data_IF_233276492898
#
_entry.id   IF_233276492898
#
_cell.length_a   1.000
_cell.length_b   1.000
_cell.length_c   1.000
_cell.angle_alpha   90.00
_cell.angle_beta   90.00
_cell.angle_gamma   90.00
#
_symmetry.space_group_name_H-M   'P 1'
#
loop_
_entity.id
_entity.type
_entity.pdbx_description
1 polymer ?
#
# COMPACT_ATOMS: atom_id res chain seq x y z
N UNK A 1 63.20 12.99 -1.12
CA UNK A 1 61.62 12.27 -0.24
C UNK A 1 61.01 12.96 -0.68
N UNK A 2 60.72 14.64 -0.72
CA UNK A 2 59.89 15.05 -1.34
C UNK A 2 58.95 14.56 -2.36
N UNK A 3 59.70 14.34 -3.78
CA UNK A 3 59.05 13.94 -4.65
C UNK A 3 58.40 12.49 -5.19
N UNK A 4 58.79 11.67 -4.06
CA UNK A 4 58.04 10.33 -3.86
C UNK A 4 56.74 10.49 -3.15
N UNK A 5 56.62 11.83 -2.28
CA UNK A 5 55.19 12.05 -1.43
C UNK A 5 54.11 12.70 -2.66
N UNK A 6 54.76 13.14 -3.45
CA UNK A 6 53.86 14.05 -4.43
C UNK A 6 53.47 12.90 -5.15
N UNK A 7 54.23 12.23 -5.93
CA UNK A 7 53.90 10.94 -7.04
C UNK A 7 52.83 10.10 -6.44
N UNK A 8 52.56 9.87 -5.26
CA UNK A 8 52.00 8.94 -4.01
C UNK A 8 50.34 9.69 -3.59
N UNK A 9 50.66 11.17 -3.89
CA UNK A 9 49.31 12.12 -3.96
C UNK A 9 48.26 11.61 -5.21
N UNK A 10 49.57 12.22 -6.07
CA UNK A 10 48.56 11.93 -7.84
C UNK A 10 47.88 10.75 -8.05
N UNK A 11 48.77 9.53 -7.50
CA UNK A 11 48.00 7.98 -7.60
C UNK A 11 47.14 7.51 -6.83
N UNK A 12 47.13 8.40 -5.55
CA UNK A 12 45.46 8.63 -5.04
C UNK A 12 44.52 9.62 -5.63
N UNK A 13 44.98 10.60 -6.03
CA UNK A 13 44.02 11.28 -6.68
C UNK A 13 43.11 10.99 -7.67
N UNK A 14 43.98 10.67 -9.21
CA UNK A 14 43.76 9.63 -10.03
C UNK A 14 42.87 8.54 -9.59
N UNK A 15 43.18 8.04 -8.91
CA UNK A 15 42.70 6.62 -8.59
C UNK A 15 41.17 7.08 -7.97
N UNK A 16 41.16 7.79 -6.92
CA UNK A 16 39.97 9.17 -6.32
C UNK A 16 38.61 9.43 -7.28
N UNK A 17 39.70 9.81 -8.70
CA UNK A 17 38.39 10.50 -9.85
C UNK A 17 38.26 9.43 -10.56
N UNK A 18 39.05 8.65 -10.85
CA UNK A 18 38.46 7.19 -11.66
C UNK A 18 37.19 6.84 -11.02
N UNK A 19 37.62 6.56 -9.39
CA UNK A 19 36.09 5.77 -8.90
C UNK A 19 35.19 6.95 -8.60
N UNK A 20 35.23 8.29 -8.73
CA UNK A 20 34.33 9.12 -8.94
C UNK A 20 33.14 9.49 -10.42
N UNK A 21 34.25 8.88 -11.52
CA UNK A 21 33.92 8.78 -12.92
C UNK A 21 32.87 7.30 -13.21
N UNK A 22 33.86 6.16 -12.63
CA UNK A 22 32.78 5.51 -13.05
C UNK A 22 31.50 5.12 -11.93
N UNK A 23 31.58 5.91 -10.47
CA UNK A 23 30.21 5.84 -10.25
C UNK A 23 29.23 6.74 -10.86
N UNK A 24 29.98 7.81 -11.44
CA UNK A 24 28.89 8.96 -12.75
C UNK A 24 28.60 7.97 -13.54
N UNK A 25 29.20 7.26 -14.37
CA UNK A 25 28.49 6.66 -15.63
C UNK A 25 28.30 5.54 -15.67
N UNK A 26 28.05 4.77 -13.98
CA UNK A 26 27.02 4.12 -13.06
C UNK A 26 26.21 4.48 -13.23
N UNK A 27 25.71 5.66 -12.29
CA UNK A 27 24.44 6.58 -11.81
C UNK A 27 23.86 6.89 -13.42
N UNK A 28 24.44 7.18 -14.51
CA UNK A 28 24.41 7.67 -15.74
C UNK A 28 23.27 6.85 -16.39
N UNK A 29 24.20 5.68 -16.59
CA UNK A 29 23.68 4.48 -17.16
C UNK A 29 22.27 3.43 -16.22
N UNK A 30 22.00 3.90 -15.16
CA UNK A 30 20.98 3.50 -14.28
C UNK A 30 19.85 4.36 -15.07
N UNK A 31 20.26 5.83 -14.92
CA UNK A 31 19.02 6.64 -15.03
C UNK A 31 18.65 6.47 -16.77
N UNK A 32 19.20 6.08 -17.95
CA UNK A 32 18.99 6.20 -18.77
C UNK A 32 18.31 4.68 -19.21
N UNK A 33 18.15 3.39 -18.19
CA UNK A 33 17.50 2.31 -18.12
C UNK A 33 16.20 2.56 -17.52
N UNK A 34 16.19 3.80 -16.38
CA UNK A 34 14.91 4.01 -15.59
C UNK A 34 14.29 4.94 -16.74
N UNK A 35 14.87 5.79 -17.75
CA UNK A 35 13.78 6.15 -18.56
C UNK A 35 13.22 5.61 -19.70
N UNK A 36 14.19 4.43 -20.35
CA UNK A 36 13.78 3.74 -21.02
C UNK A 36 12.95 2.38 -20.65
N UNK A 37 12.43 2.01 -19.24
CA UNK A 37 11.66 1.16 -18.60
C UNK A 37 10.31 2.07 -18.16
N UNK A 38 10.48 3.29 -17.99
CA UNK A 38 9.19 3.81 -17.79
C UNK A 38 8.70 3.96 -19.12
N UNK A 39 9.21 4.60 -20.19
CA UNK A 39 8.91 4.60 -21.64
C UNK A 39 7.80 3.41 -22.24
N UNK A 40 8.51 2.22 -22.00
CA UNK A 40 7.70 1.04 -22.39
C UNK A 40 6.82 0.69 -21.46
N UNK A 41 7.03 0.61 -20.00
CA UNK A 41 5.56 0.85 -19.17
C UNK A 41 4.56 1.77 -19.80
N UNK A 42 4.53 3.00 -20.11
CA UNK A 42 3.30 4.53 -20.12
C UNK A 42 3.07 3.04 -21.37
N UNK A 43 3.78 3.27 -22.53
CA UNK A 43 3.63 2.14 -23.73
C UNK A 43 2.15 1.15 -23.94
N UNK A 44 3.04 0.45 -22.82
CA UNK A 44 1.79 -0.98 -22.70
C UNK A 44 1.49 -1.37 -22.07
N UNK A 45 1.64 -1.32 -20.90
CA UNK A 45 0.84 -1.38 -19.15
C UNK A 45 0.16 0.21 -18.82
N UNK A 46 0.17 1.28 -19.56
CA UNK A 46 -0.53 2.49 -18.82
C UNK A 46 -1.90 1.85 -18.20
N UNK A 47 -2.55 1.26 -18.83
CA UNK A 47 -3.65 0.60 -17.78
C UNK A 47 -3.74 0.03 -16.35
N UNK A 48 -2.80 -0.67 -16.22
CA UNK A 48 -2.08 -1.30 -15.19
C UNK A 48 -1.70 -0.58 -14.07
N UNK A 49 -1.40 0.98 -14.43
CA UNK A 49 -1.24 1.84 -13.41
C UNK A 49 -2.39 2.72 -12.60
N UNK A 50 -1.90 3.13 -11.74
CA UNK A 50 -3.44 3.74 -11.54
C UNK A 50 -4.08 5.26 -11.06
N UNK A 51 -3.58 5.37 -12.92
CA UNK A 51 -3.95 7.14 -12.98
C UNK A 51 -5.24 6.98 -13.57
N UNK A 52 -5.96 6.23 -13.37
CA UNK A 52 -7.63 6.21 -14.01
C UNK A 52 -8.81 5.29 -12.77
N UNK A 53 -7.95 4.45 -12.02
CA UNK A 53 -8.64 3.49 -11.10
C UNK A 53 -7.96 2.84 -10.37
N UNK A 54 -8.50 2.76 -9.00
CA UNK A 54 -7.85 1.77 -7.85
C UNK A 54 -7.64 0.78 -8.01
N UNK A 55 -8.54 0.01 -9.24
CA UNK A 55 -8.54 -1.52 -9.97
C UNK A 55 -9.23 -2.57 -9.16
N UNK A 56 -9.42 -3.70 -9.58
CA UNK A 56 -10.61 -4.70 -9.01
C UNK A 56 -9.72 -6.48 -9.02
N UNK A 57 -9.67 -6.97 -8.39
CA UNK A 57 -9.37 -8.24 -8.53
C UNK A 57 -10.14 -9.08 -8.28
N UNK A 58 -10.06 -9.99 -9.73
CA UNK A 58 -11.11 -10.67 -10.34
C UNK A 58 -10.65 -12.12 -9.71
N UNK A 59 -9.56 -12.62 -9.43
CA UNK A 59 -9.07 -13.47 -8.98
C UNK A 59 -9.33 -14.41 -7.52
N UNK A 60 -9.67 -13.74 -6.68
CA UNK A 60 -10.30 -13.81 -5.13
C UNK A 60 -10.92 -13.45 -4.59
N UNK A 61 -12.45 -13.44 -4.14
CA UNK A 61 -12.99 -12.66 -3.15
C UNK A 61 -12.37 -12.95 -1.57
N UNK A 62 -12.68 -12.18 -0.52
CA UNK A 62 -12.38 -12.38 0.93
C UNK A 62 -13.55 -12.22 1.46
N UNK A 63 -13.35 -13.93 2.55
CA UNK A 63 -14.50 -14.18 3.07
C UNK A 63 -13.87 -13.69 4.97
N UNK A 64 -14.92 -13.01 5.65
CA UNK A 64 -15.33 -13.17 7.14
C UNK A 64 -15.97 -13.95 7.88
N UNK A 65 -15.24 -15.05 8.23
CA UNK A 65 -15.42 -16.20 9.18
C UNK A 65 -15.75 -15.94 10.30
N UNK A 66 -17.11 -15.10 10.62
CA UNK A 66 -17.44 -15.06 12.33
C UNK A 66 -18.09 -15.99 13.22
N UNK A 67 -18.40 -17.10 12.37
CA UNK A 67 -18.95 -18.21 13.18
C UNK A 67 -20.37 -18.06 12.86
N UNK A 68 -20.83 -18.44 14.29
CA UNK A 68 -22.19 -18.40 15.06
C UNK A 68 -22.41 -17.07 14.96
N UNK A 69 -21.75 -15.71 15.34
CA UNK A 69 -21.79 -14.75 16.45
C UNK A 69 -22.65 -14.16 15.82
N UNK A 70 -23.55 -13.64 16.70
CA UNK A 70 -24.65 -12.85 16.23
C UNK A 70 -24.26 -11.22 15.36
N UNK A 71 -24.93 -10.58 15.27
CA UNK A 71 -24.70 -9.21 14.38
C UNK A 71 -24.09 -8.39 15.47
N UNK A 72 -22.96 -7.59 15.34
CA UNK A 72 -22.28 -6.45 16.27
C UNK A 72 -22.54 -5.15 15.48
N UNK A 73 -23.65 -4.64 16.50
CA UNK A 73 -23.94 -3.50 16.01
C UNK A 73 -23.63 -2.28 17.39
N UNK A 74 -22.77 -1.57 17.01
CA UNK A 74 -21.62 -0.76 17.44
C UNK A 74 -22.70 0.23 18.04
N UNK A 75 -22.78 1.10 19.31
CA UNK A 75 -23.12 2.92 19.04
C UNK A 75 -22.53 4.04 17.96
N UNK A 76 -23.21 4.65 17.76
CA UNK A 76 -22.93 5.77 17.02
C UNK A 76 -21.87 6.26 17.52
N UNK A 77 -20.67 7.06 17.15
CA UNK A 77 -19.85 8.23 17.77
C UNK A 77 -20.00 9.73 17.30
N UNK A 78 -19.99 10.62 17.66
CA UNK A 78 -20.38 11.44 16.98
C UNK A 78 -19.40 12.32 16.71
N UNK A 79 -19.51 12.62 15.34
CA UNK A 79 -18.72 13.23 14.63
C UNK A 79 -18.45 14.90 14.75
N UNK A 80 -17.15 15.16 14.79
CA UNK A 80 -17.49 17.11 15.21
C UNK A 80 -17.71 17.66 14.24
N UNK A 81 -18.42 18.45 14.36
CA UNK A 81 -19.11 19.24 13.07
C UNK A 81 -17.83 19.04 11.91
N UNK A 82 -16.60 19.92 12.60
CA UNK A 82 -15.62 20.27 11.70
C UNK A 82 -14.85 18.92 10.79
N UNK A 83 -15.14 17.29 10.85
CA UNK A 83 -14.97 16.66 10.74
C UNK A 83 -16.05 15.94 9.72
N UNK A 84 -17.36 16.27 10.49
CA UNK A 84 -18.36 15.46 9.74
C UNK A 84 -18.48 16.00 7.60
N UNK A 85 -18.17 17.23 7.48
CA UNK A 85 -18.21 17.73 6.07
C UNK A 85 -17.02 16.48 5.49
N UNK A 86 -15.93 16.51 5.71
CA UNK A 86 -14.61 15.91 5.02
C UNK A 86 -14.96 14.22 5.09
N UNK A 87 -15.98 13.69 6.37
CA UNK A 87 -16.63 12.06 6.47
C UNK A 87 -17.47 12.27 5.04
N UNK A 88 -18.26 13.14 5.31
CA UNK A 88 -19.36 13.36 3.54
C UNK A 88 -18.30 13.13 2.63
N UNK A 89 -17.44 13.67 2.32
CA UNK A 89 -16.77 13.67 1.25
C UNK A 89 -16.16 12.90 0.96
N UNK A 90 -15.11 12.06 1.38
CA UNK A 90 -14.89 11.12 1.47
C UNK A 90 -15.87 9.83 1.66
N UNK A 91 -16.70 9.60 2.09
CA UNK A 91 -18.18 8.86 1.57
C UNK A 91 -18.46 8.89 0.38
N UNK A 92 -18.30 9.86 0.04
CA UNK A 92 -18.81 10.27 -1.86
C UNK A 92 -17.93 9.68 -2.29
N UNK A 93 -16.62 10.11 -2.71
CA UNK A 93 -15.86 9.38 -3.49
C UNK A 93 -15.41 7.69 -3.15
N UNK A 94 -15.39 7.54 -1.70
CA UNK A 94 -15.58 5.84 -2.02
C UNK A 94 -16.80 5.58 -2.70
N UNK A 95 -17.93 6.28 -2.74
CA UNK A 95 -18.99 5.46 -3.53
C UNK A 95 -19.11 5.43 -5.26
N UNK A 96 -18.45 6.73 -5.39
CA UNK A 96 -17.90 7.51 -7.01
C UNK A 96 -17.49 6.23 -7.43
N UNK A 97 -16.06 5.95 -6.69
CA UNK A 97 -15.37 4.73 -6.91
C UNK A 97 -15.64 3.35 -6.50
N UNK A 98 -16.88 2.90 -6.15
CA UNK A 98 -17.53 1.42 -6.10
C UNK A 98 -16.63 0.95 -4.94
N UNK A 99 -16.10 1.36 -4.23
CA UNK A 99 -15.06 0.96 -2.96
C UNK A 99 -16.36 0.65 -1.74
N UNK A 100 -17.41 0.93 -1.62
CA UNK A 100 -18.54 1.26 -0.59
C UNK A 100 -19.79 1.53 -1.47
N UNK A 101 -20.91 0.92 -0.33
CA UNK A 101 -22.59 0.71 -1.12
C UNK A 101 -23.44 0.84 -0.07
N UNK A 102 -24.81 1.36 -0.17
CA UNK A 102 -25.57 1.65 0.85
C UNK A 102 -25.77 0.14 0.98
N UNK A 103 -25.98 -0.35 2.20
CA UNK A 103 -26.56 -1.35 2.62
C UNK A 103 -27.72 -1.36 4.20
N UNK A 104 -28.58 -1.90 4.18
CA UNK A 104 -29.42 -2.49 4.95
C UNK A 104 -29.60 -3.71 6.48
N UNK A 105 -28.28 -3.71 7.30
CA UNK A 105 -28.22 -4.94 7.77
C UNK A 105 -28.24 -4.77 9.39
N UNK A 106 -27.73 -5.81 9.93
CA UNK A 106 -28.10 -5.58 11.44
C UNK A 106 -26.50 -5.50 12.57
N UNK A 107 -25.50 -5.67 10.93
CA UNK A 107 -24.36 -5.09 11.45
C UNK A 107 -23.80 -3.77 10.93
N UNK A 108 -22.98 -2.37 12.21
CA UNK A 108 -22.75 -1.62 12.20
C UNK A 108 -21.06 -1.25 13.38
N UNK A 109 -20.29 -1.31 12.59
CA UNK A 109 -19.09 -0.63 13.27
C UNK A 109 -19.17 0.57 12.99
N UNK A 110 -18.46 1.57 13.68
CA UNK A 110 -18.49 3.24 14.05
C UNK A 110 -17.68 3.11 12.89
N UNK A 111 -16.75 4.74 12.06
CA UNK A 111 -16.41 5.63 11.59
C UNK A 111 -15.60 5.88 13.12
N UNK A 112 -14.06 6.57 12.11
CA UNK A 112 -13.02 7.36 13.13
C UNK A 112 -12.32 7.81 12.05
N UNK A 113 -12.46 9.21 12.12
CA UNK A 113 -11.41 9.66 10.88
C UNK A 113 -10.43 10.28 11.97
N UNK A 114 -9.35 9.90 11.45
CA UNK A 114 -7.66 10.35 11.71
C UNK A 114 -6.57 11.34 11.15
N UNK A 115 -6.41 12.19 11.75
CA UNK A 115 -5.51 12.65 10.59
C UNK A 115 -4.28 12.50 10.76
N UNK A 116 -3.68 12.10 9.30
CA UNK A 116 -2.15 11.87 9.43
C UNK A 116 -1.45 12.49 8.54
N UNK A 117 -0.19 12.92 8.48
CA UNK A 117 0.81 13.52 7.15
C UNK A 117 -0.48 14.58 6.86
N UNK A 118 -1.23 15.36 7.38
CA UNK A 118 -1.88 16.63 6.83
C UNK A 118 -3.39 16.16 6.06
N UNK A 119 -2.99 14.62 6.12
CA UNK A 119 -4.64 14.15 5.09
C UNK A 119 -5.58 13.44 6.22
N UNK A 120 -6.40 13.35 5.87
CA UNK A 120 -7.55 12.58 6.62
C UNK A 120 -8.24 11.28 6.36
N UNK A 121 -7.62 10.16 7.12
CA UNK A 121 -7.76 8.86 6.56
C UNK A 121 -9.13 8.51 7.51
N UNK A 122 -10.07 7.82 6.45
CA UNK A 122 -11.31 7.05 6.58
C UNK A 122 -11.22 5.70 6.96
N UNK A 123 -10.98 5.58 8.22
CA UNK A 123 -11.10 4.31 9.36
C UNK A 123 -12.20 3.61 10.08
N UNK A 124 -12.67 2.52 9.53
CA UNK A 124 -13.70 1.97 10.35
C UNK A 124 -13.57 1.40 11.67
N UNK A 125 -13.64 1.52 12.84
CA UNK A 125 -13.32 0.45 13.88
C UNK A 125 -13.72 -0.70 13.74
N UNK A 126 -13.55 -2.06 13.41
CA UNK A 126 -13.23 -3.47 13.60
C UNK A 126 -13.27 -4.00 14.67
N UNK A 127 -12.88 -3.19 15.11
CA UNK A 127 -11.99 -4.08 16.58
C UNK A 127 -12.86 -4.99 17.29
N UNK A 128 -13.97 -5.11 17.45
CA UNK A 128 -15.04 -6.19 17.59
C UNK A 128 -15.48 -7.41 17.06
N UNK A 129 -15.23 -6.76 15.39
CA UNK A 129 -15.49 -7.73 14.27
C UNK A 129 -13.98 -9.16 14.15
N UNK A 130 -12.97 -7.73 14.60
CA UNK A 130 -12.04 -9.08 14.34
C UNK A 130 -11.68 -9.86 15.33
N UNK A 131 -12.22 -9.37 16.84
CA UNK A 131 -12.16 -10.07 18.26
C UNK A 131 -13.11 -11.77 17.63
N UNK A 132 -13.75 -11.79 16.89
CA UNK A 132 -14.67 -12.87 16.55
C UNK A 132 -14.33 -13.60 15.41
N UNK A 133 -13.54 -12.66 14.63
CA UNK A 133 -13.34 -13.10 12.86
C UNK A 133 -12.30 -14.84 13.14
N UNK A 134 -12.27 -15.62 13.14
CA UNK A 134 -11.48 -16.80 12.60
C UNK A 134 -10.67 -16.89 11.36
N UNK A 135 -11.13 -16.20 10.16
CA UNK A 135 -10.56 -15.64 9.70
C UNK A 135 -8.87 -14.92 9.61
N UNK A 136 -9.38 -14.45 10.54
CA UNK A 136 -7.80 -13.33 11.08
C UNK A 136 -7.12 -13.87 11.83
N UNK A 137 -7.48 -15.07 12.59
CA UNK A 137 -6.62 -15.93 13.14
C UNK A 137 -5.76 -16.97 12.25
N UNK A 138 -6.98 -17.69 11.55
CA UNK A 138 -6.28 -18.53 10.56
C UNK A 138 -4.80 -18.05 9.71
N UNK A 139 -5.08 -16.87 8.97
CA UNK A 139 -4.24 -16.35 7.94
C UNK A 139 -2.77 -15.81 9.07
N UNK A 140 -2.76 -16.44 10.35
CA UNK A 140 -1.66 -16.10 10.83
C UNK A 140 -0.32 -17.48 10.29
N UNK A 141 -0.30 -17.72 8.70
CA UNK A 141 0.95 -18.41 8.27
C UNK A 141 1.85 -17.23 8.89
N UNK A 142 3.25 -17.29 9.41
CA UNK A 142 3.93 -16.70 9.39
C UNK A 142 4.36 -15.95 8.22
N UNK A 143 4.82 -14.93 8.01
CA UNK A 143 5.24 -13.75 7.17
C UNK A 143 6.72 -14.33 7.44
N UNK A 144 7.76 -14.37 5.25
CA UNK A 144 8.57 -15.08 5.15
C UNK A 144 9.33 -14.44 6.18
N UNK A 145 10.55 -14.88 6.47
CA UNK A 145 11.41 -14.09 7.50
C UNK A 145 12.24 -13.03 5.92
N UNK A 146 12.82 -11.24 6.50
CA UNK A 146 13.36 -10.78 5.19
C UNK A 146 14.05 -11.27 4.87
N UNK A 147 15.28 -12.19 5.27
CA UNK A 147 16.56 -13.09 5.44
C UNK A 147 16.43 -13.89 3.99
N UNK A 148 15.02 -14.78 3.85
CA UNK A 148 14.78 -14.88 2.58
C UNK A 148 14.41 -14.74 1.00
N UNK A 149 13.87 -13.55 1.15
CA UNK A 149 14.10 -13.24 -0.15
C UNK A 149 14.80 -12.08 -0.76
N UNK A 150 15.56 -11.23 0.40
CA UNK A 150 16.65 -11.33 0.20
C UNK A 150 17.79 -11.98 -0.97
N UNK A 151 18.47 -13.16 0.17
CA UNK A 151 18.60 -14.42 -0.27
C UNK A 151 18.24 -14.96 -1.91
N UNK A 152 17.38 -14.84 -2.05
CA UNK A 152 16.62 -14.89 -3.33
C UNK A 152 17.01 -13.86 -4.36
N UNK A 153 17.37 -12.51 -4.37
CA UNK A 153 17.81 -11.80 -4.89
C UNK A 153 19.26 -11.93 -5.36
N UNK A 154 20.08 -12.30 -4.38
CA UNK A 154 21.25 -12.02 -4.34
C UNK A 154 21.68 -12.58 -5.62
N UNK A 155 22.87 -11.87 -5.89
CA UNK A 155 23.79 -12.21 -7.19
C UNK A 155 22.48 -11.10 -8.51
N UNK A 156 21.43 -10.57 -8.38
CA UNK A 156 20.95 -9.78 -8.75
C UNK A 156 21.62 -8.25 -9.02
N UNK A 157 21.56 -7.45 -9.98
CA UNK A 157 22.58 -6.49 -10.33
C UNK A 157 20.92 -5.06 -10.24
N UNK A 158 19.57 -5.71 -10.72
CA UNK A 158 18.56 -4.45 -10.88
C UNK A 158 17.70 -4.93 -10.20
N UNK A 159 17.00 -4.06 -9.26
CA UNK A 159 15.85 -4.24 -8.68
C UNK A 159 14.78 -3.43 -9.15
N UNK A 160 13.17 -4.34 -8.94
CA UNK A 160 12.20 -2.85 -9.19
C UNK A 160 11.16 -3.20 -8.03
N UNK A 161 10.73 -1.94 -7.42
CA UNK A 161 9.97 -2.36 -6.68
C UNK A 161 8.54 -2.18 -6.97
N UNK A 162 7.43 -2.57 -6.85
CA UNK A 162 5.99 -1.89 -7.52
C UNK A 162 5.60 -2.02 -6.12
N UNK A 163 4.43 -0.87 -5.99
CA UNK A 163 3.17 -0.91 -4.87
C UNK A 163 2.03 -0.86 -5.94
N UNK A 164 1.39 -1.64 -4.75
CA UNK A 164 -0.19 -1.86 -5.21
C UNK A 164 -1.31 -0.37 -4.11
N UNK A 165 -1.23 0.36 -5.23
CA UNK A 165 -1.95 1.53 -4.79
C UNK A 165 -3.76 1.01 -4.12
N UNK A 166 -3.22 1.64 -2.47
CA UNK A 166 -4.65 1.26 -1.82
C UNK A 166 -5.73 -0.36 -1.87
N UNK A 167 -4.17 -1.24 -1.97
CA UNK A 167 -4.54 -2.81 -2.01
C UNK A 167 -5.46 -3.59 -1.63
N UNK A 168 -5.94 -3.12 -0.17
CA UNK A 168 -6.84 -3.70 0.03
C UNK A 168 -8.32 -2.94 -0.16
N UNK A 169 -8.47 -2.24 -0.97
CA UNK A 169 -9.90 -1.52 -2.10
C UNK A 169 -9.67 -3.04 -2.69
N UNK A 170 -8.96 -3.65 -3.55
CA UNK A 170 -8.89 -4.30 -4.72
C UNK A 170 -9.29 -5.78 -4.64
N UNK A 171 -9.49 -6.34 -3.54
CA UNK A 171 -10.04 -7.15 -3.10
C UNK A 171 -11.37 -7.23 -2.61
N UNK A 172 -12.36 -7.95 -3.61
CA UNK A 172 -13.74 -8.17 -3.64
C UNK A 172 -14.24 -8.39 -1.70
N UNK A 173 -15.46 -8.28 -1.07
CA UNK A 173 -15.93 -9.01 -0.50
C UNK A 173 -16.75 -10.05 -0.36
N UNK A 174 -16.74 -11.30 0.10
CA UNK A 174 -17.89 -12.35 -0.42
C UNK A 174 -19.02 -11.65 0.29
N UNK A 175 -20.36 -11.72 -1.36
CA UNK A 175 -21.66 -11.01 -1.16
C UNK A 175 -22.64 -11.81 0.12
N UNK A 176 -21.97 -12.94 0.76
CA UNK A 176 -22.80 -13.07 2.31
C UNK A 176 -22.26 -12.72 3.28
N UNK A 177 -20.85 -12.10 3.02
CA UNK A 177 -20.13 -11.36 4.39
C UNK A 177 -19.65 -10.08 3.91
N UNK A 178 -20.75 -9.21 3.15
CA UNK A 178 -20.41 -7.55 2.68
C UNK A 178 -21.19 -7.05 4.48
N UNK A 179 -21.95 -7.60 4.62
CA UNK A 179 -22.70 -6.38 5.73
C UNK A 179 -22.08 -6.60 6.99
N UNK A 180 -21.34 -7.49 7.11
CA UNK A 180 -19.91 -7.78 8.07
C UNK A 180 -19.23 -6.33 8.43
N UNK A 181 -19.00 -6.19 7.27
CA UNK A 181 -18.41 -4.47 6.59
C UNK A 181 -18.87 -3.41 7.02
N UNK A 182 -20.97 -3.84 7.03
CA UNK A 182 -21.07 -2.30 7.08
C UNK A 182 -20.86 -1.28 8.27
N UNK A 183 -20.95 -0.24 8.06
CA UNK A 183 -20.61 0.72 9.22
C UNK A 183 -21.41 1.95 9.08
N UNK A 184 -21.23 2.77 9.79
CA UNK A 184 -22.21 4.02 10.37
C UNK A 184 -21.91 5.18 10.91
N UNK A 185 -22.19 6.54 9.97
CA UNK A 185 -21.48 7.78 10.12
C UNK A 185 -22.75 8.10 10.59
N UNK A 186 -22.51 9.27 12.15
CA UNK A 186 -23.15 9.86 13.13
C UNK A 186 -23.71 11.21 12.49
#
# INVERSE_FOLDING_TARGET
MLERNQAAQERIETTQEKRREQNRAGREEVQEMKADFERQIEGKYRNLFSFADIGRCNVTQYRIDAGDHPPIKQHLRHLPLSTKKEAEHLIKEMVDNGVIEECLGPWASPIVLVKKDGSTRFCVNYRKLNEITTTTKKISSPLPRIDDPLDTLNGSHWFLTLDLESENWQVEIQQEDSEKTAFTTG
#
